data_IF_791098290591
#
_entry.id   IF_791098290591
#
_cell.length_a   1.000
_cell.length_b   1.000
_cell.length_c   1.000
_cell.angle_alpha   90.00
_cell.angle_beta   90.00
_cell.angle_gamma   90.00
#
_symmetry.space_group_name_H-M   'P 1'
#
loop_
_entity.id
_entity.type
_entity.pdbx_description
1 polymer ?
#
# COMPACT_ATOMS: atom_id res chain seq x y z
N UNK A 1 2.70 -17.28 -10.28
CA UNK A 1 1.53 -17.73 -9.44
C UNK A 1 2.44 -17.77 -7.61
N UNK A 2 1.50 -17.14 -6.84
CA UNK A 2 2.17 -17.05 -6.11
C UNK A 2 1.52 -18.46 -5.48
N UNK A 3 2.60 -19.22 -4.27
CA UNK A 3 2.33 -20.00 -3.52
C UNK A 3 0.77 -19.68 -2.66
N UNK A 4 -0.10 -20.40 -3.18
CA UNK A 4 -1.47 -20.59 -2.15
C UNK A 4 -0.82 -20.97 -0.85
N UNK A 5 0.37 -20.46 0.03
CA UNK A 5 0.22 -20.44 1.32
C UNK A 5 -1.63 -20.93 2.14
N UNK A 6 -1.59 -22.33 2.72
CA UNK A 6 -2.68 -22.59 3.28
C UNK A 6 -2.48 -21.55 4.71
N UNK A 7 -4.02 -21.35 4.83
CA UNK A 7 -3.99 -20.38 6.32
C UNK A 7 -3.53 -21.42 7.47
N UNK A 8 -3.62 -22.74 7.01
CA UNK A 8 -3.50 -23.57 8.41
C UNK A 8 -1.95 -24.03 8.32
N UNK A 9 -1.43 -23.75 7.11
CA UNK A 9 0.34 -23.67 7.71
C UNK A 9 0.86 -22.31 8.53
N UNK A 10 0.25 -21.20 7.57
CA UNK A 10 0.37 -20.05 8.40
C UNK A 10 0.39 -19.92 10.00
N UNK A 11 -0.66 -20.45 10.30
CA UNK A 11 -0.89 -20.59 11.71
C UNK A 11 0.24 -21.33 12.72
N UNK A 12 -0.07 -22.62 11.92
CA UNK A 12 1.09 -23.47 12.20
C UNK A 12 2.76 -23.03 12.60
N UNK A 13 3.26 -21.77 11.65
CA UNK A 13 4.37 -20.80 11.38
C UNK A 13 4.64 -20.09 12.68
N UNK A 14 3.11 -19.34 12.84
CA UNK A 14 3.00 -18.50 13.91
C UNK A 14 3.52 -18.77 15.43
N UNK A 15 2.70 -20.02 15.51
CA UNK A 15 2.75 -20.41 16.61
C UNK A 15 3.24 -21.32 17.32
N UNK A 16 4.43 -21.96 16.27
CA UNK A 16 6.00 -22.45 16.45
C UNK A 16 7.03 -21.76 16.79
N UNK A 17 6.45 -20.07 15.98
CA UNK A 17 7.83 -18.60 16.41
C UNK A 17 7.22 -18.39 17.84
N UNK A 18 6.14 -18.39 18.02
CA UNK A 18 5.21 -17.79 19.61
C UNK A 18 6.26 -18.34 20.95
N UNK A 19 6.51 -20.18 20.27
CA UNK A 19 7.02 -20.80 21.53
C UNK A 19 8.41 -20.88 21.64
N UNK A 20 8.83 -20.18 20.61
CA UNK A 20 10.30 -19.91 20.72
C UNK A 20 10.98 -20.46 19.67
N UNK A 21 10.76 -21.45 18.18
CA UNK A 21 10.86 -21.39 17.44
C UNK A 21 11.36 -20.61 16.22
N UNK A 22 12.26 -19.38 16.90
CA UNK A 22 12.29 -18.53 15.91
C UNK A 22 12.53 -18.47 14.44
N UNK A 23 13.41 -19.88 14.46
CA UNK A 23 13.53 -19.54 12.60
C UNK A 23 12.46 -19.81 11.46
N UNK A 24 10.99 -20.72 12.44
CA UNK A 24 10.26 -20.54 11.57
C UNK A 24 9.74 -19.15 11.16
N UNK A 25 10.11 -18.26 11.28
CA UNK A 25 10.13 -16.50 11.18
C UNK A 25 10.40 -16.76 9.77
N UNK A 26 11.50 -17.47 9.30
CA UNK A 26 12.02 -17.15 7.95
C UNK A 26 11.04 -17.63 7.05
N UNK A 27 9.94 -18.26 7.20
CA UNK A 27 9.31 -19.00 6.14
C UNK A 27 8.04 -17.96 6.25
N UNK A 28 7.47 -17.00 7.08
CA UNK A 28 6.90 -15.96 7.39
C UNK A 28 7.20 -14.58 6.11
N UNK A 29 8.92 -14.68 6.80
CA UNK A 29 9.54 -13.57 5.85
C UNK A 29 9.41 -14.07 4.61
N UNK A 30 9.81 -15.40 3.95
CA UNK A 30 9.69 -15.46 2.05
C UNK A 30 8.42 -15.20 1.53
N UNK A 31 7.53 -16.33 2.60
CA UNK A 31 5.97 -15.53 1.86
C UNK A 31 5.54 -14.06 1.66
N UNK A 32 6.11 -13.34 2.56
CA UNK A 32 5.10 -12.02 2.90
C UNK A 32 6.27 -11.08 2.22
N UNK A 33 7.62 -10.97 2.17
CA UNK A 33 8.41 -10.22 1.67
C UNK A 33 7.86 -9.41 0.31
N UNK A 34 7.90 -10.13 -0.80
CA UNK A 34 7.62 -10.12 -2.40
C UNK A 34 6.17 -9.43 -2.44
N UNK A 35 5.00 -9.54 -1.37
CA UNK A 35 3.33 -8.80 -1.26
C UNK A 35 3.88 -7.79 -0.77
N UNK A 36 5.01 -7.46 0.69
CA UNK A 36 5.00 -6.14 1.39
C UNK A 36 6.38 -5.15 0.17
N UNK A 37 6.48 -5.14 -0.22
CA UNK A 37 7.29 -4.87 -1.18
C UNK A 37 6.94 -3.90 -2.20
N UNK A 38 5.81 -5.02 -3.13
CA UNK A 38 5.04 -4.50 -4.11
C UNK A 38 4.05 -3.09 -3.44
N UNK A 39 3.66 -3.50 -2.34
CA UNK A 39 2.47 -2.42 -1.71
C UNK A 39 3.29 -1.25 -1.17
N UNK A 40 4.71 -1.37 -0.97
CA UNK A 40 5.69 -0.55 -0.47
C UNK A 40 5.88 0.79 -1.99
N UNK A 41 6.60 -0.57 -2.83
CA UNK A 41 6.79 0.41 -4.46
C UNK A 41 6.36 0.96 -4.76
N UNK A 42 4.93 0.39 -4.93
CA UNK A 42 3.78 1.53 -5.22
C UNK A 42 3.48 2.54 -4.77
N UNK A 43 4.11 2.88 -3.52
CA UNK A 43 3.74 4.34 -2.58
C UNK A 43 4.61 5.18 -2.48
N UNK A 44 5.96 4.51 -2.54
CA UNK A 44 7.08 5.16 -2.59
C UNK A 44 7.59 5.26 -4.08
N UNK A 45 7.64 4.41 -5.00
CA UNK A 45 8.29 4.79 -6.30
C UNK A 45 9.79 4.82 -5.95
N UNK A 46 9.88 4.31 -4.98
CA UNK A 46 11.44 4.17 -4.91
C UNK A 46 12.12 3.03 -4.30
N UNK A 47 13.25 2.33 -4.63
CA UNK A 47 13.67 0.88 -4.58
C UNK A 47 13.88 0.61 -2.76
N UNK A 48 14.87 1.22 -3.21
CA UNK A 48 15.60 1.19 -1.37
C UNK A 48 14.38 1.91 -0.39
N UNK A 49 13.62 3.08 -0.63
CA UNK A 49 12.74 3.27 0.04
C UNK A 49 12.17 1.88 0.44
N UNK A 50 11.19 1.41 -0.12
CA UNK A 50 10.66 0.03 -0.40
C UNK A 50 11.35 -1.09 0.56
N UNK A 51 12.53 -1.33 -0.14
CA UNK A 51 13.39 -2.47 0.71
C UNK A 51 13.26 -2.41 2.37
N UNK A 52 13.66 -0.70 2.23
CA UNK A 52 13.77 -0.64 4.05
C UNK A 52 12.63 -0.70 4.72
N UNK A 53 11.71 -0.38 4.02
CA UNK A 53 10.05 -0.42 4.84
C UNK A 53 10.02 -1.37 4.94
N UNK A 54 10.25 -2.42 3.86
CA UNK A 54 9.66 -4.53 4.02
C UNK A 54 10.61 -4.61 5.12
N UNK A 55 11.63 -4.25 5.28
CA UNK A 55 12.73 -5.11 6.65
C UNK A 55 11.77 -4.07 7.98
N UNK A 56 11.95 -2.82 8.21
CA UNK A 56 10.74 -2.90 9.29
C UNK A 56 9.51 -3.10 9.43
N UNK A 57 8.90 -3.40 8.30
CA UNK A 57 7.73 -4.13 8.63
C UNK A 57 7.50 -5.20 9.06
N UNK A 58 8.56 -6.22 8.67
CA UNK A 58 8.50 -7.80 9.01
C UNK A 58 9.21 -7.63 10.69
N UNK A 59 10.33 -6.27 10.92
CA UNK A 59 10.72 -6.37 11.90
C UNK A 59 9.93 -5.85 13.18
N UNK A 60 9.03 -5.18 12.77
CA UNK A 60 7.68 -4.81 13.65
C UNK A 60 6.85 -5.97 13.97
N UNK A 61 6.35 -6.55 12.77
CA UNK A 61 5.69 -7.58 13.00
C UNK A 61 6.02 -8.59 13.71
N UNK A 62 7.36 -9.68 13.74
CA UNK A 62 7.63 -10.00 14.59
C UNK A 62 7.63 -9.35 15.93
N UNK A 63 8.28 -8.10 16.46
CA UNK A 63 8.01 -7.89 17.88
C UNK A 63 7.02 -7.58 17.87
N UNK A 64 5.51 -8.08 17.44
CA UNK A 64 4.28 -7.96 17.90
C UNK A 64 3.49 -9.17 17.88
N UNK A 65 3.99 -10.03 17.29
CA UNK A 65 3.67 -11.33 16.93
C UNK A 65 2.21 -12.20 17.97
N UNK A 66 3.27 -11.65 18.90
CA UNK A 66 2.38 -11.82 20.14
C UNK A 66 1.06 -11.27 20.70
N UNK A 67 0.60 -9.85 19.89
CA UNK A 67 -0.48 -9.18 19.85
C UNK A 67 -1.77 -9.79 18.87
N UNK A 68 -0.83 -10.55 17.39
CA UNK A 68 -1.85 -10.94 16.75
C UNK A 68 -3.12 -12.00 17.22
N UNK A 69 -4.04 -12.02 16.75
CA UNK A 69 -5.35 -12.97 17.70
C UNK A 69 -5.56 -13.15 16.21
N UNK A 70 -5.82 -14.60 16.24
CA UNK A 70 -6.41 -15.16 14.92
C UNK A 70 -7.82 -15.34 14.53
N UNK A 71 -8.67 -14.28 15.47
CA UNK A 71 -10.10 -13.84 14.62
C UNK A 71 -10.25 -13.05 13.26
N UNK A 72 -8.66 -12.87 12.99
CA UNK A 72 -8.87 -12.41 10.95
C UNK A 72 -7.16 -13.40 10.68
N UNK A 73 -7.16 -12.43 9.40
CA UNK A 73 -6.46 -13.33 8.51
C UNK A 73 -4.72 -12.48 9.10
N UNK A 74 -3.93 -13.15 9.32
CA UNK A 74 -2.45 -12.87 9.42
C UNK A 74 -1.94 -12.05 8.23
N UNK A 75 -2.40 -12.30 7.20
CA UNK A 75 -2.37 -11.07 6.16
C UNK A 75 -2.62 -9.96 6.46
N UNK A 76 -4.30 -9.83 6.70
CA UNK A 76 -4.80 -8.72 6.72
C UNK A 76 -4.39 -8.01 8.01
N UNK A 77 -3.81 -8.59 9.31
CA UNK A 77 -3.09 -8.22 10.20
C UNK A 77 -1.64 -7.38 9.93
N UNK A 78 -0.63 -7.98 8.69
CA UNK A 78 0.59 -7.41 8.78
C UNK A 78 0.48 -6.78 7.24
N UNK A 79 -0.45 -6.28 6.73
CA UNK A 79 -0.65 -5.24 5.44
C UNK A 79 -1.39 -4.16 6.72
N UNK A 80 -2.04 -4.89 7.81
CA UNK A 80 -2.11 -3.20 8.55
C UNK A 80 -0.80 -2.75 8.99
N UNK A 81 0.02 -3.24 9.36
CA UNK A 81 1.29 -2.61 10.08
C UNK A 81 1.72 -2.30 8.78
N UNK A 82 2.10 -2.82 7.56
CA UNK A 82 2.33 -1.73 6.51
C UNK A 82 1.88 -0.72 6.29
N UNK A 83 0.84 -0.79 6.48
CA UNK A 83 -0.65 1.07 5.94
C UNK A 83 0.25 1.70 6.88
N UNK A 84 -0.24 1.15 8.51
CA UNK A 84 0.59 2.70 9.03
C UNK A 84 1.46 2.87 9.20
N UNK A 85 2.57 1.74 8.56
CA UNK A 85 4.12 2.53 8.60
C UNK A 85 4.16 3.15 7.38
N UNK A 86 3.78 3.02 5.79
CA UNK A 86 3.66 3.69 4.95
C UNK A 86 3.68 5.10 5.10
N UNK A 87 2.26 4.74 5.74
CA UNK A 87 1.39 6.15 6.16
C UNK A 87 2.23 7.27 6.97
N UNK A 88 2.80 6.76 7.79
CA UNK A 88 3.77 7.22 9.05
C UNK A 88 5.09 8.10 7.68
N UNK A 89 5.31 7.34 6.88
CA UNK A 89 6.40 7.57 6.21
C UNK A 89 6.16 8.87 5.09
N UNK A 90 4.75 8.54 4.50
CA UNK A 90 4.54 9.65 3.78
C UNK A 90 4.17 11.17 4.04
N UNK A 91 3.27 11.07 5.36
CA UNK A 91 2.95 11.92 6.22
C UNK A 91 4.38 13.15 6.31
N UNK A 92 5.62 12.44 7.11
CA UNK A 92 6.39 12.96 7.28
C UNK A 92 7.43 13.27 6.68
N UNK A 93 6.88 12.70 5.38
CA UNK A 93 7.84 13.22 3.56
C UNK A 93 7.08 14.40 3.37
N UNK A 94 5.84 14.70 3.47
CA UNK A 94 5.18 15.74 2.90
C UNK A 94 5.37 16.74 4.06
N UNK A 95 5.19 16.81 5.19
CA UNK A 95 5.31 17.39 6.16
C UNK A 95 7.42 18.25 6.03
N UNK A 96 7.77 17.21 5.99
CA UNK A 96 9.58 18.08 5.55
C UNK A 96 9.79 18.49 4.02
N UNK A 97 8.78 18.12 3.02
CA UNK A 97 8.86 18.96 1.80
C UNK A 97 7.92 20.32 2.07
N UNK A 98 7.16 20.18 2.81
CA UNK A 98 6.22 21.34 2.93
C UNK A 98 7.00 22.45 3.44
N UNK A 99 7.67 21.89 4.75
CA UNK A 99 8.53 23.08 5.39
C UNK A 99 9.67 23.34 4.71
N UNK A 100 10.64 22.65 3.64
CA UNK A 100 11.46 22.86 2.67
C UNK A 100 10.86 24.03 1.82
N UNK A 101 9.34 24.00 1.41
CA UNK A 101 9.48 24.72 0.23
C UNK A 101 9.30 26.39 1.06
N UNK A 102 9.13 26.52 2.39
CA UNK A 102 8.60 27.56 3.35
C UNK A 102 10.39 28.12 2.83
N UNK A 103 11.13 27.41 3.47
CA UNK A 103 12.66 27.36 3.82
C UNK A 103 13.60 27.83 3.04
N UNK A 104 13.39 27.28 2.29
CA UNK A 104 14.41 26.77 0.28
C UNK A 104 13.54 26.29 -0.50
N UNK A 105 12.51 27.20 -1.13
CA UNK A 105 11.88 27.17 -1.91
C UNK A 105 12.72 26.37 -3.66
N UNK A 106 13.76 26.72 -3.61
CA UNK A 106 14.34 26.45 -4.94
C UNK A 106 14.97 25.30 -4.65
N UNK A 107 15.16 24.35 -3.62
CA UNK A 107 15.50 22.99 -3.72
C UNK A 107 14.72 21.69 -3.68
N UNK A 108 13.16 22.35 -3.44
CA UNK A 108 12.03 21.06 -3.39
C UNK A 108 11.82 20.94 -4.99
N UNK A 109 12.31 19.56 -5.10
CA UNK A 109 11.76 18.64 -6.26
C UNK A 109 10.67 17.95 -5.96
N UNK A 110 10.03 17.45 -7.03
CA UNK A 110 9.33 16.55 -7.48
C UNK A 110 9.34 15.40 -6.64
N UNK A 111 8.45 14.44 -5.88
CA UNK A 111 8.34 12.98 -5.13
C UNK A 111 8.83 12.26 -6.26
N UNK A 112 9.75 11.04 -5.70
CA UNK A 112 9.81 10.28 -6.60
C UNK A 112 8.42 9.09 -7.04
N UNK A 113 7.32 9.39 -6.26
CA UNK A 113 6.17 9.05 -6.79
C UNK A 113 5.31 9.66 -7.96
N UNK A 114 5.62 10.83 -7.98
CA UNK A 114 5.04 12.09 -8.79
C UNK A 114 6.25 12.06 -10.34
N UNK A 115 7.53 11.91 -9.96
CA UNK A 115 8.32 11.51 -10.91
C UNK A 115 7.71 10.33 -11.65
N UNK A 116 7.81 9.14 -11.33
CA UNK A 116 7.60 8.23 -11.63
C UNK A 116 5.63 8.58 -12.60
N UNK A 117 4.74 8.97 -11.79
CA UNK A 117 3.89 8.95 -12.00
C UNK A 117 3.89 9.75 -13.55
N UNK A 118 4.57 10.73 -13.72
CA UNK A 118 4.70 11.84 -14.69
C UNK A 118 5.60 10.90 -15.59
N UNK A 119 5.64 9.94 -15.49
CA UNK A 119 7.00 8.98 -16.54
C UNK A 119 5.91 8.01 -16.84
N UNK A 120 5.28 7.26 -16.11
CA UNK A 120 4.23 6.19 -17.15
C UNK A 120 3.27 6.42 -17.34
N UNK A 121 2.18 7.44 -16.88
CA UNK A 121 0.93 7.94 -17.28
C UNK A 121 0.96 9.11 -17.76
N UNK A 122 -0.66 9.39 -18.61
CA UNK A 122 -0.86 10.63 -19.32
C UNK A 122 -1.08 11.87 -17.97
N UNK A 123 0.07 12.97 -18.43
CA UNK A 123 -0.08 13.93 -17.82
C UNK A 123 -1.21 14.59 -16.72
N UNK A 124 -2.65 14.35 -17.14
CA UNK A 124 -3.82 14.53 -16.54
C UNK A 124 -3.92 13.41 -15.84
N UNK A 125 -3.26 12.36 -15.54
CA UNK A 125 -3.87 11.02 -14.66
C UNK A 125 -2.65 11.42 -13.85
N UNK A 126 -1.33 11.71 -14.17
CA UNK A 126 -0.34 11.96 -12.73
C UNK A 126 -0.15 13.32 -12.30
N UNK A 127 -1.24 14.13 -12.61
CA UNK A 127 -1.52 15.08 -11.73
C UNK A 127 -2.67 14.87 -11.01
N UNK A 128 -3.47 14.07 -11.31
CA UNK A 128 -4.76 13.66 -10.63
C UNK A 128 -4.23 13.09 -9.70
N UNK A 129 -3.42 11.74 -9.66
CA UNK A 129 -2.65 11.03 -8.75
C UNK A 129 -1.60 12.12 -7.34
N UNK A 130 -1.42 12.70 -8.04
CA UNK A 130 -0.40 13.63 -7.27
C UNK A 130 -1.43 14.70 -5.96
N UNK A 131 -2.86 14.58 -6.46
CA UNK A 131 -3.38 15.53 -5.23
C UNK A 131 -4.03 14.20 -4.32
N UNK A 132 -4.11 13.22 -4.53
CA UNK A 132 -4.27 11.71 -3.60
C UNK A 132 -3.68 12.14 -1.95
N UNK A 133 -4.53 11.71 -1.01
CA UNK A 133 -3.93 11.77 -0.16
C UNK A 133 -3.11 10.39 0.14
N UNK A 134 -2.45 10.63 1.54
CA UNK A 134 -1.82 9.38 1.21
C UNK A 134 -2.57 7.92 1.32
N UNK A 135 -3.89 8.30 2.19
CA UNK A 135 -5.00 7.37 2.39
C UNK A 135 -5.49 7.20 1.58
N UNK A 136 -6.09 7.81 0.26
CA UNK A 136 -6.29 7.77 -0.57
C UNK A 136 -6.16 6.55 -2.20
N UNK A 137 -4.58 7.27 -1.65
CA UNK A 137 -3.31 6.40 -2.58
C UNK A 137 -3.26 4.91 -2.26
N UNK A 138 -3.20 4.88 -0.83
CA UNK A 138 -3.12 3.13 -0.69
C UNK A 138 -4.16 2.05 -0.89
N UNK A 139 -5.50 3.13 -0.14
CA UNK A 139 -6.71 2.46 -1.03
C UNK A 139 -6.80 2.37 -2.21
N UNK A 140 -6.52 3.06 -3.59
CA UNK A 140 -6.56 2.66 -4.78
C UNK A 140 -5.28 1.28 -4.58
N UNK A 141 -4.22 1.27 -4.31
CA UNK A 141 -2.94 0.46 -4.56
C UNK A 141 -3.44 -1.04 -3.94
N UNK A 142 -3.98 -0.68 -2.68
CA UNK A 142 -4.54 -2.09 -2.03
C UNK A 142 -6.04 -2.85 -2.95
N UNK A 143 -7.08 -1.99 -3.67
CA UNK A 143 -7.93 -2.39 -4.52
C UNK A 143 -7.47 -3.23 -5.88
N UNK A 144 -6.65 -1.84 -7.00
CA UNK A 144 -6.25 -1.92 -8.40
C UNK A 144 -5.31 -2.83 -8.60
N UNK A 145 -4.09 -3.16 -7.86
CA UNK A 145 -2.84 -3.87 -7.48
C UNK A 145 -2.55 -5.07 -6.58
N UNK A 146 -2.84 -5.10 -5.66
CA UNK A 146 -2.99 -6.17 -4.75
C UNK A 146 -4.28 -6.51 -4.39
N UNK A 147 -5.34 -6.53 -5.41
CA UNK A 147 -6.65 -6.95 -5.90
C UNK A 147 -7.04 -7.38 -4.64
N UNK A 148 -7.26 -6.72 -3.33
CA UNK A 148 -8.04 -6.78 -2.46
C UNK A 148 -9.24 -7.01 -2.46
N UNK A 149 -10.45 -7.66 -1.45
CA UNK A 149 -11.72 -7.40 -1.47
C UNK A 149 -11.98 -6.08 -0.96
N UNK A 150 -12.87 -5.59 -0.50
CA UNK A 150 -13.26 -4.57 -0.04
C UNK A 150 -13.59 -5.23 1.88
N UNK A 151 -13.44 -6.21 1.69
CA UNK A 151 -13.67 -7.23 3.40
C UNK A 151 -12.32 -6.94 4.02
N UNK A 152 -11.45 -7.44 2.97
CA UNK A 152 -9.99 -7.65 3.45
C UNK A 152 -9.12 -5.97 3.75
N UNK A 153 -9.84 -5.08 2.39
CA UNK A 153 -9.18 -3.82 3.01
C UNK A 153 -10.09 -3.30 4.46
N UNK A 154 -11.70 -3.58 4.72
CA UNK A 154 -11.94 -3.40 5.94
C UNK A 154 -11.37 -3.85 7.26
N UNK A 155 -10.80 -4.95 7.08
CA UNK A 155 -10.35 -5.81 8.05
C UNK A 155 -8.57 -4.91 8.00
N UNK A 156 -8.14 -4.51 6.82
CA UNK A 156 -6.59 -3.82 7.17
C UNK A 156 -6.53 -2.06 7.63
N UNK A 157 -7.89 -1.84 6.92
CA UNK A 157 -8.11 -0.24 7.62
C UNK A 157 -9.07 -0.13 8.28
N UNK A 158 -9.41 -0.75 9.26
CA UNK A 158 -10.27 -0.83 9.76
C UNK A 158 -11.30 -0.27 9.99
N UNK A 159 -12.39 -0.54 8.88
CA UNK A 159 -13.49 -0.05 8.56
C UNK A 159 -14.13 -0.54 7.70
N UNK A 160 -15.49 -0.38 7.36
CA UNK A 160 -16.61 -1.05 7.40
C UNK A 160 -16.53 -1.02 5.87
N UNK A 161 -16.70 -2.59 5.04
CA UNK A 161 -16.54 -2.52 3.21
C UNK A 161 -17.32 -1.08 2.75
N UNK A 162 -18.53 -1.30 3.39
CA UNK A 162 -19.75 0.30 2.91
C UNK A 162 -18.59 1.70 2.75
N UNK A 163 -18.19 1.97 3.70
CA UNK A 163 -17.41 2.71 4.00
C UNK A 163 -16.14 2.79 2.58
N UNK A 164 -15.76 1.90 2.27
CA UNK A 164 -14.26 2.23 1.91
C UNK A 164 -15.12 1.93 0.11
N UNK A 165 -16.23 1.43 -0.23
CA UNK A 165 -16.88 1.86 -1.36
C UNK A 165 -17.76 3.45 -1.59
N UNK A 166 -17.99 3.68 -0.61
CA UNK A 166 -18.26 5.22 -0.96
C UNK A 166 -16.96 5.77 -1.40
N UNK A 167 -15.80 5.80 -0.44
CA UNK A 167 -14.53 6.00 -0.28
C UNK A 167 -13.75 6.14 -1.33
N UNK A 168 -13.73 4.58 -2.50
CA UNK A 168 -13.15 4.58 -3.33
C UNK A 168 -14.10 5.48 -4.77
N UNK A 169 -15.00 5.66 -4.86
CA UNK A 169 -16.11 6.64 -5.88
C UNK A 169 -15.61 8.07 -5.35
N UNK A 170 -15.24 8.36 -4.06
CA UNK A 170 -15.17 9.62 -3.83
C UNK A 170 -13.36 10.07 -4.81
N UNK A 171 -12.65 8.75 -4.61
CA UNK A 171 -11.49 9.03 -5.14
C UNK A 171 -11.66 9.18 -6.67
N UNK A 172 -12.23 8.52 -6.77
CA UNK A 172 -12.90 8.50 -8.67
C UNK A 172 -13.33 9.43 -9.08
N UNK A 173 -14.10 10.13 -8.18
CA UNK A 173 -14.89 11.79 -8.84
C UNK A 173 -13.67 12.48 -8.82
N UNK A 174 -13.06 12.15 -7.50
CA UNK A 174 -11.54 13.49 -7.41
C UNK A 174 -10.63 13.30 -8.68
N UNK A 175 -10.57 12.07 -8.93
CA UNK A 175 -8.99 11.65 -10.13
C UNK A 175 -9.94 12.38 -11.39
N UNK A 176 -11.02 11.78 -11.89
CA UNK A 176 -12.11 12.48 -12.96
C UNK A 176 -12.26 13.91 -13.02
N UNK A 177 -12.48 14.31 -12.36
CA UNK A 177 -12.73 16.08 -12.09
C UNK A 177 -11.06 16.59 -12.26
N UNK A 178 -10.27 16.12 -11.86
CA UNK A 178 -8.56 16.73 -11.82
C UNK A 178 -8.49 16.22 -13.22
N UNK A 179 -8.57 15.08 -14.25
CA UNK A 179 -8.33 15.00 -15.31
C UNK A 179 -9.28 15.50 -16.20
N UNK A 180 -10.03 16.59 -15.81
CA UNK A 180 -11.17 17.35 -16.75
C UNK A 180 -11.61 16.60 -18.06
N UNK A 181 -12.00 15.09 -17.32
CA UNK A 181 -13.06 14.35 -18.36
C UNK A 181 -14.03 14.20 -18.28
N UNK A 182 -15.29 14.97 -18.84
CA UNK A 182 -16.37 14.98 -18.84
C UNK A 182 -17.08 13.49 -18.84
N UNK A 183 -17.68 13.27 -18.11
CA UNK A 183 -18.17 11.77 -17.49
C UNK A 183 -18.69 11.23 -18.79
N UNK A 184 -17.81 10.27 -19.39
CA UNK A 184 -17.90 8.74 -20.05
C UNK A 184 -16.63 8.26 -20.15
N UNK A 185 -16.52 7.94 -19.13
CA UNK A 185 -15.42 6.68 -18.68
C UNK A 185 -15.98 5.67 -18.05
N UNK A 186 -16.35 4.44 -18.74
CA UNK A 186 -17.04 3.53 -18.11
C UNK A 186 -16.12 2.55 -17.55
N UNK A 187 -15.67 2.52 -16.00
CA UNK A 187 -14.62 2.32 -15.42
C UNK A 187 -15.31 0.41 -15.65
N UNK A 188 -15.09 -0.24 -16.87
CA UNK A 188 -15.37 -1.80 -16.71
C UNK A 188 -13.82 -2.52 -16.07
N UNK A 189 -14.27 -3.24 -15.11
CA UNK A 189 -13.61 -4.26 -14.51
C UNK A 189 -12.68 -4.77 -15.62
N UNK A 190 -11.98 -4.19 -16.47
CA UNK A 190 -10.82 -4.92 -17.41
C UNK A 190 -9.76 -3.98 -18.02
N UNK A 191 -8.71 -4.24 -17.72
CA UNK A 191 -7.69 -3.55 -18.06
C UNK A 191 -7.71 -2.17 -19.17
N UNK A 192 -7.36 -1.26 -18.12
CA UNK A 192 -6.14 -0.24 -18.96
C UNK A 192 -5.31 -1.08 -19.10
N UNK A 193 -4.39 -0.62 -19.89
CA UNK A 193 -3.13 -0.85 -21.03
C UNK A 193 -2.12 -0.23 -19.46
N UNK A 194 -1.73 -1.07 -18.26
CA UNK A 194 -1.04 -0.57 -17.33
C UNK A 194 0.18 -2.01 -17.43
N UNK A 195 0.81 -1.10 -18.27
CA UNK A 195 2.27 -1.96 -18.45
C UNK A 195 2.98 -2.04 -17.28
N UNK A 196 2.48 -2.85 -16.86
CA UNK A 196 3.40 -3.13 -15.11
C UNK A 196 4.54 -4.58 -15.01
N UNK A 197 5.16 -4.34 -16.04
CA UNK A 197 6.17 -5.21 -16.15
C UNK A 197 7.49 -3.94 -15.30
N UNK A 198 7.17 -4.23 -14.03
CA UNK A 198 8.47 -3.26 -13.41
C UNK A 198 9.13 -4.89 -13.01
#
# INVERSE_FOLDING_TARGET
MQPTLHTDELEIWIDAVRQGETEKYELIVRAFQQPIFRYCYRLFANRQDAEDAVQDILVKAFQSLDQYRSTGSFQAWLYRIAYRHCLNVLRRRRIHRQVMRIFRPETVAASPEQELDDRLYHPSLAKALSELTPEERSLLVLRAFEEKSFAEIGAILQTSPNALVKRLQRIKKKVQKSMNIKEDMPWKDSKLPMNTKI
#
